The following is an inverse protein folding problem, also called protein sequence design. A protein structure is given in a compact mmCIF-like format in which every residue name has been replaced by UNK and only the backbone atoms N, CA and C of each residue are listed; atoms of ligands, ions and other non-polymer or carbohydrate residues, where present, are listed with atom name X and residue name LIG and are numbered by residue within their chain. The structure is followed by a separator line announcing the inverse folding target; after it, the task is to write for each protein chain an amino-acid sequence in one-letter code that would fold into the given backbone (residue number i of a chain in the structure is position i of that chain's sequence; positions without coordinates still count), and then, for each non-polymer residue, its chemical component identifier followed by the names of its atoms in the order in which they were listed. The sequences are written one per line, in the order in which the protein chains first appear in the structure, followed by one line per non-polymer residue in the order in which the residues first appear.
data_IF_103398852462
#
_entry.id   IF_103398852462
#
_cell.length_a   1.000
_cell.length_b   1.000
_cell.length_c   1.000
_cell.angle_alpha   90.00
_cell.angle_beta   90.00
_cell.angle_gamma   90.00
#
_symmetry.space_group_name_H-M   'P 1'
#
loop_
_entity.id
_entity.type
_entity.pdbx_description
1 polymer ?
#
# COMPACT_ATOMS: atom_id res chain seq x y z
N UNK A 1 1.00 22.33 3.67
CA UNK A 1 -0.07 21.22 3.42
C UNK A 1 0.25 20.36 3.87
N UNK A 2 -0.24 19.70 4.94
CA UNK A 2 0.02 18.09 5.55
C UNK A 2 -1.24 17.29 4.43
N UNK A 3 -0.21 16.15 3.56
CA UNK A 3 -1.51 15.23 3.08
C UNK A 3 -0.34 13.83 2.88
N UNK A 4 -1.89 13.18 2.53
CA UNK A 4 -1.78 11.64 3.04
C UNK A 4 -2.67 11.07 1.96
N UNK A 5 -2.00 10.11 1.27
CA UNK A 5 -2.24 9.30 0.33
C UNK A 5 -2.53 7.58 0.45
N UNK A 6 -3.86 6.96 -0.24
CA UNK A 6 -3.59 5.30 0.04
C UNK A 6 -3.61 4.77 -1.51
N UNK A 7 -2.94 3.53 -1.13
CA UNK A 7 -2.69 2.98 -2.43
C UNK A 7 -2.93 1.30 -2.47
N UNK A 8 -2.77 0.64 -3.26
CA UNK A 8 -2.50 -0.48 -3.19
C UNK A 8 -0.83 -1.15 -3.07
N UNK A 9 -0.76 -1.98 -2.22
CA UNK A 9 0.69 -3.02 -2.39
C UNK A 9 0.97 -3.59 -3.71
N UNK A 10 2.05 -3.79 -4.57
CA UNK A 10 2.09 -4.34 -5.45
C UNK A 10 3.01 -5.02 -5.48
N UNK A 11 3.74 -5.12 -4.04
CA UNK A 11 4.74 -6.33 -3.31
C UNK A 11 3.88 -7.53 -2.97
N UNK A 12 2.70 -7.59 -2.92
CA UNK A 12 1.67 -8.89 -2.51
C UNK A 12 1.61 -9.80 -3.91
N UNK A 13 1.53 -9.21 -5.03
CA UNK A 13 1.41 -9.87 -6.14
C UNK A 13 3.04 -10.24 -6.78
N UNK A 14 3.89 -9.30 -6.34
CA UNK A 14 5.77 -9.27 -6.73
C UNK A 14 6.11 -8.62 -5.57
N UNK A 15 7.20 -9.72 -4.84
CA UNK A 15 7.71 -9.03 -3.70
C UNK A 15 9.10 -8.24 -4.07
N UNK A 16 9.50 -8.77 -5.50
CA UNK A 16 10.54 -7.72 -6.43
C UNK A 16 10.15 -6.15 -7.26
N UNK A 17 8.97 -6.22 -6.92
CA UNK A 17 8.08 -5.10 -7.05
C UNK A 17 8.33 -3.69 -6.60
N UNK A 18 9.60 -2.60 -6.83
CA UNK A 18 9.89 -1.69 -6.37
C UNK A 18 8.96 -0.27 -6.61
N UNK A 19 8.19 -0.01 -7.98
CA UNK A 19 7.53 0.45 -8.41
C UNK A 19 7.05 1.75 -7.49
N UNK A 20 6.26 1.37 -6.33
CA UNK A 20 5.76 2.31 -5.49
C UNK A 20 6.67 3.12 -4.68
N UNK A 21 8.02 2.35 -4.29
CA UNK A 21 8.89 2.45 -2.92
C UNK A 21 9.40 3.62 -3.95
N UNK A 22 10.08 3.71 -5.06
CA UNK A 22 10.65 4.22 -5.96
C UNK A 22 10.14 5.44 -6.21
N UNK A 23 8.71 5.57 -6.93
CA UNK A 23 8.02 6.59 -7.40
C UNK A 23 7.83 7.67 -5.96
N UNK A 24 8.01 7.14 -4.99
CA UNK A 24 7.63 8.01 -3.18
C UNK A 24 8.61 8.17 -2.62
N UNK A 25 9.70 7.46 -3.54
CA UNK A 25 11.33 7.73 -2.25
C UNK A 25 11.52 9.03 -1.57
N UNK A 26 10.59 9.92 -2.00
CA UNK A 26 11.09 11.25 -0.91
C UNK A 26 9.55 11.51 0.05
N UNK A 27 8.89 10.57 -0.02
CA UNK A 27 7.91 10.72 0.90
C UNK A 27 7.73 9.36 1.71
N UNK A 28 7.05 9.54 2.96
CA UNK A 28 7.00 8.87 4.17
C UNK A 28 6.07 7.38 4.05
N UNK A 29 6.40 6.19 3.15
CA UNK A 29 5.59 5.17 2.99
C UNK A 29 5.62 4.05 4.42
N UNK A 30 4.55 3.65 4.84
CA UNK A 30 3.64 3.13 5.82
C UNK A 30 3.33 1.69 4.85
N UNK A 31 3.82 0.61 4.96
CA UNK A 31 2.44 -0.57 4.61
C UNK A 31 1.54 -1.28 5.83
N UNK A 32 0.16 -0.66 5.78
CA UNK A 32 -0.38 -1.15 7.08
C UNK A 32 -1.31 -2.64 6.21
N UNK A 33 -1.72 -3.76 6.93
CA UNK A 33 -2.40 -4.56 6.85
C UNK A 33 -3.67 -4.73 6.69
N UNK A 34 -4.37 -4.24 5.84
CA UNK A 34 -5.82 -4.40 5.41
C UNK A 34 -6.62 -5.42 5.11
N UNK A 35 -7.95 -5.59 5.96
CA UNK A 35 -8.56 -6.72 5.37
C UNK A 35 -9.27 -6.48 3.90
N UNK A 36 -9.04 -7.22 2.64
CA UNK A 36 -10.34 -6.85 1.59
C UNK A 36 -11.28 -7.51 2.08
N UNK A 37 -12.49 -7.07 2.20
CA UNK A 37 -14.07 -7.16 2.76
C UNK A 37 -14.63 -8.21 1.03
N UNK A 38 -14.16 -7.16 0.45
CA UNK A 38 -14.96 -7.03 -1.00
C UNK A 38 -13.61 -7.69 -2.04
N UNK A 39 -13.44 -8.66 -2.77
CA UNK A 39 -12.96 -9.12 -3.60
C UNK A 39 -13.83 -9.97 -4.74
N UNK A 40 -14.24 -9.40 -6.04
CA UNK A 40 -14.47 -10.51 -7.09
C UNK A 40 -14.23 -11.95 -6.95
N UNK A 41 -12.98 -12.67 -6.12
CA UNK A 41 -13.01 -13.59 -6.10
C UNK A 41 -13.01 -14.23 -4.62
N UNK A 42 -14.10 -14.78 -3.70
CA UNK A 42 -14.06 -15.15 -2.42
C UNK A 42 -13.01 -15.73 -1.75
N UNK A 43 -12.35 -16.64 -2.47
CA UNK A 43 -11.44 -17.41 -1.87
C UNK A 43 -9.75 -16.46 -1.72
N UNK A 44 -9.78 -14.92 -2.49
CA UNK A 44 -8.95 -14.05 -2.55
C UNK A 44 -9.20 -12.79 -1.33
N UNK A 45 -9.89 -12.70 -1.15
CA UNK A 45 -10.45 -12.22 0.48
C UNK A 45 -9.49 -12.81 1.51
N UNK A 46 -8.87 -11.92 1.95
CA UNK A 46 -7.52 -12.17 3.24
C UNK A 46 -7.46 -10.62 3.71
N UNK A 47 -6.15 -11.08 4.50
CA UNK A 47 -5.41 -9.53 4.74
C UNK A 47 -4.22 -10.03 3.86
N UNK A 48 -3.82 -8.43 3.15
CA UNK A 48 -2.85 -7.56 2.15
C UNK A 48 -2.44 -6.41 2.86
N UNK A 49 -1.60 -6.00 1.94
CA UNK A 49 -0.54 -4.73 2.76
C UNK A 49 -1.34 -3.55 2.05
N UNK A 50 -1.81 -2.90 2.23
CA UNK A 50 -1.82 -1.26 1.75
C UNK A 50 -0.53 -0.26 2.03
N UNK A 51 -0.37 0.69 1.27
CA UNK A 51 0.11 1.87 1.01
C UNK A 51 -0.09 3.17 1.37
N UNK A 52 0.37 3.33 3.04
CA UNK A 52 0.09 4.97 3.28
C UNK A 52 1.11 5.67 2.87
N UNK A 53 0.94 6.82 2.30
CA UNK A 53 2.07 7.53 1.81
C UNK A 53 1.81 9.34 2.28
N UNK A 54 2.87 9.83 3.29
CA UNK A 54 2.85 10.71 3.98
C UNK A 54 3.77 12.05 3.42
N UNK A 55 3.77 13.11 3.64
CA UNK A 55 4.35 14.19 3.50
C UNK A 55 5.01 14.89 4.59
N UNK A 56 4.79 14.12 5.81
CA UNK A 56 4.83 14.36 7.12
C UNK A 56 5.05 13.25 7.84
N UNK A 57 5.79 13.04 9.02
CA UNK A 57 6.39 12.42 9.56
C UNK A 57 5.25 11.90 10.82
N UNK A 58 4.84 10.82 10.54
CA UNK A 58 3.92 10.48 11.74
C UNK A 58 4.65 10.54 13.24
#
# INVERSE_FOLDING_TARGET
HQWMLSNSDVKVGNPDNHFFDDLYKEYYIERVPAKRNINSNGQKRGILTELLITNYRK
#
